data_IF_744465150538
#
_entry.id   IF_744465150538
#
_cell.length_a   1.000
_cell.length_b   1.000
_cell.length_c   1.000
_cell.angle_alpha   90.00
_cell.angle_beta   90.00
_cell.angle_gamma   90.00
#
_symmetry.space_group_name_H-M   'P 1'
#
loop_
_entity.id
_entity.type
_entity.pdbx_description
1 polymer ?
#
# COMPACT_ATOMS: atom_id res chain seq x y z
N UNK A 1 -7.44 5.03 16.32
CA UNK A 1 -7.17 5.18 15.38
C UNK A 1 -6.58 4.12 14.36
N UNK A 2 -6.87 3.37 13.05
CA UNK A 2 -5.57 2.27 12.64
C UNK A 2 -4.37 3.28 12.20
N UNK A 3 -2.83 2.68 12.50
CA UNK A 3 -1.90 3.40 12.48
C UNK A 3 -1.85 2.78 10.65
N UNK A 4 -1.42 3.57 9.79
CA UNK A 4 -1.13 3.33 8.54
C UNK A 4 0.70 2.59 8.58
N UNK A 5 1.15 1.78 8.03
CA UNK A 5 2.71 1.61 7.37
C UNK A 5 3.59 2.90 6.83
N UNK A 6 4.58 3.21 8.04
CA UNK A 6 5.68 4.02 6.98
C UNK A 6 5.30 4.60 5.54
N UNK A 7 5.18 5.97 5.67
CA UNK A 7 5.26 6.47 4.08
C UNK A 7 6.84 5.38 3.57
N UNK A 8 5.82 5.42 1.92
CA UNK A 8 7.69 4.89 1.11
C UNK A 8 7.66 5.59 -0.02
N UNK A 9 8.67 6.09 -0.54
CA UNK A 9 8.75 6.56 -2.00
C UNK A 9 9.26 5.77 -2.91
N UNK A 10 8.81 6.01 -4.19
CA UNK A 10 9.77 5.07 -5.76
C UNK A 10 9.75 6.34 -6.18
N UNK A 11 11.29 6.37 -6.90
CA UNK A 11 10.96 7.46 -8.14
C UNK A 11 10.80 6.69 -9.35
N UNK A 12 10.15 7.42 -9.99
CA UNK A 12 9.23 6.37 -11.17
C UNK A 12 9.04 7.50 -12.12
N UNK A 13 8.79 7.32 -13.38
CA UNK A 13 8.00 8.42 -14.23
C UNK A 13 8.43 9.62 -14.40
N UNK A 14 9.25 10.02 -13.96
CA UNK A 14 9.74 11.19 -13.62
C UNK A 14 9.11 12.46 -12.74
N UNK A 15 8.17 11.42 -11.17
CA UNK A 15 7.84 11.69 -10.29
C UNK A 15 8.33 11.15 -8.93
N UNK A 16 8.05 11.68 -7.83
CA UNK A 16 8.21 10.49 -6.60
C UNK A 16 7.10 10.46 -6.01
N UNK A 17 6.75 9.19 -6.35
CA UNK A 17 5.51 8.48 -6.39
C UNK A 17 5.67 7.98 -4.28
N UNK A 18 4.50 8.38 -3.67
CA UNK A 18 4.26 7.98 -2.13
C UNK A 18 3.18 6.29 -2.17
N UNK A 19 3.42 6.22 -1.62
CA UNK A 19 3.04 4.66 -1.40
C UNK A 19 3.13 4.24 0.14
N UNK A 20 1.86 3.13 0.02
CA UNK A 20 2.10 2.26 1.79
C UNK A 20 2.47 0.93 1.23
N UNK A 21 3.38 0.09 2.41
CA UNK A 21 3.53 -1.42 1.76
C UNK A 21 3.00 -1.95 3.47
N UNK A 22 2.75 -3.37 3.22
CA UNK A 22 2.06 -3.83 4.35
C UNK A 22 2.67 -5.60 4.03
N UNK A 23 2.59 -6.38 5.07
CA UNK A 23 2.92 -7.96 4.62
C UNK A 23 4.26 -8.43 4.32
N UNK A 24 4.56 -9.53 3.98
CA UNK A 24 5.59 -10.72 3.71
C UNK A 24 6.44 -10.31 2.92
N UNK A 25 7.32 -9.65 2.20
CA UNK A 25 8.02 -9.88 0.91
C UNK A 25 8.27 -11.11 0.93
N UNK A 26 7.38 -11.61 -0.44
CA UNK A 26 7.82 -13.29 -0.50
C UNK A 26 8.06 -13.06 -2.08
N UNK A 27 8.06 -14.16 -2.65
CA UNK A 27 8.29 -14.41 -4.44
C UNK A 27 6.99 -14.38 -5.08
N UNK A 28 5.69 -14.34 -3.89
CA UNK A 28 4.03 -14.18 -4.84
C UNK A 28 3.90 -12.64 -5.12
N UNK A 29 3.20 -12.33 -6.27
CA UNK A 29 2.97 -11.22 -6.54
C UNK A 29 2.06 -10.60 -5.62
N UNK A 30 2.59 -8.82 -5.17
CA UNK A 30 1.64 -8.46 -4.65
C UNK A 30 0.18 -7.82 -5.26
N UNK A 31 -0.66 -7.37 -4.06
CA UNK A 31 -1.94 -6.62 -4.54
C UNK A 31 -1.52 -5.51 -4.59
N UNK A 32 -2.04 -4.73 -5.47
CA UNK A 32 -2.09 -3.53 -5.98
C UNK A 32 -3.42 -2.53 -5.69
N UNK A 33 -3.30 -1.67 -4.25
CA UNK A 33 -4.65 -1.06 -4.60
C UNK A 33 -4.48 0.64 -5.08
N UNK A 34 -5.20 0.28 -6.25
CA UNK A 34 -5.39 1.86 -7.14
C UNK A 34 -6.23 2.71 -6.72
N UNK A 35 -6.37 3.90 -5.91
CA UNK A 35 -7.88 4.45 -5.97
C UNK A 35 -7.89 5.35 -6.86
N UNK A 36 -9.11 5.79 -6.85
CA UNK A 36 -10.07 6.65 -7.77
C UNK A 36 -10.12 8.35 -7.36
N UNK A 37 -10.54 9.04 -8.04
CA UNK A 37 -11.07 10.78 -7.45
C UNK A 37 -11.92 10.47 -6.43
N UNK A 38 -12.07 11.12 -5.88
CA UNK A 38 -11.31 12.08 -5.38
C UNK A 38 -10.20 11.95 -3.49
N UNK A 39 -9.93 10.60 -4.20
CA UNK A 39 -9.08 9.75 -3.29
C UNK A 39 -7.93 9.70 -3.38
N UNK A 40 -7.26 8.89 -2.33
CA UNK A 40 -5.60 8.67 -1.92
C UNK A 40 -5.67 7.28 -1.19
N UNK A 41 -4.46 6.89 -1.11
CA UNK A 41 -3.93 5.57 -0.40
C UNK A 41 -4.52 5.02 0.77
N UNK A 42 -4.59 6.25 1.71
CA UNK A 42 -5.78 6.45 3.38
C UNK A 42 -7.03 5.70 2.85
N UNK A 43 -7.48 5.82 1.70
CA UNK A 43 -9.10 4.79 1.08
C UNK A 43 -9.16 3.68 1.53
N UNK A 44 -7.70 3.38 1.67
CA UNK A 44 -7.19 1.30 2.00
C UNK A 44 -7.05 1.24 3.13
N UNK A 45 -6.93 2.17 3.79
CA UNK A 45 -6.35 1.97 5.46
C UNK A 45 -6.47 0.32 6.05
N UNK A 46 -7.73 0.07 6.10
CA UNK A 46 -8.43 -0.78 6.55
C UNK A 46 -8.29 -2.58 5.80
N UNK A 47 -7.85 -2.27 4.71
CA UNK A 47 -7.85 -3.31 3.72
C UNK A 47 -5.61 -3.63 3.65
N UNK A 48 -5.34 -2.40 3.80
CA UNK A 48 -4.04 -2.55 4.09
C UNK A 48 -3.63 -3.30 5.24
N UNK A 49 -4.15 -2.89 6.53
CA UNK A 49 -4.19 -3.75 7.81
C UNK A 49 -4.59 -5.18 7.67
N UNK A 50 -5.71 -5.19 7.20
CA UNK A 50 -6.23 -6.81 6.66
C UNK A 50 -5.35 -8.05 6.06
N UNK A 51 -4.83 -7.18 5.07
CA UNK A 51 -4.16 -8.09 3.72
C UNK A 51 -3.01 -7.94 4.36
N UNK A 52 -2.10 -7.28 5.21
CA UNK A 52 -0.54 -7.59 6.04
C UNK A 52 -1.30 -8.33 6.65
N UNK A 53 -1.93 -8.47 7.37
CA UNK A 53 -2.38 -9.70 8.63
C UNK A 53 -2.68 -10.94 8.34
N UNK A 54 -3.45 -10.91 7.19
CA UNK A 54 -3.15 -12.23 6.69
C UNK A 54 -2.00 -12.59 5.83
N UNK A 55 -0.92 -11.72 5.73
CA UNK A 55 0.43 -12.40 5.26
C UNK A 55 0.51 -12.03 3.89
N UNK A 56 -0.17 -11.33 2.88
CA UNK A 56 -0.65 -10.87 1.77
C UNK A 56 0.10 -9.48 1.56
N UNK A 57 1.40 -9.41 0.77
CA UNK A 57 2.03 -8.40 0.19
C UNK A 57 1.16 -7.78 -0.59
N UNK A 58 0.64 -5.96 0.21
CA UNK A 58 0.29 -5.09 -0.14
C UNK A 58 0.24 -3.90 -0.77
N UNK A 59 0.50 -2.95 -1.72
CA UNK A 59 0.59 -2.20 -1.94
C UNK A 59 -0.09 -1.08 -1.95
N UNK A 60 -0.61 0.29 -1.50
CA UNK A 60 -1.56 1.30 -1.80
C UNK A 60 -1.24 2.84 -1.97
#
# INVERSE_FOLDING_TARGET
MIEMPPLQFAHTNGIRMGYYEAGPKTDKPPVILCHGWPEIAFSWRHQIKALGEAGIRVIA
#
